data_IF_146441167759
#
_entry.id   IF_146441167759
#
_cell.length_a   1.000
_cell.length_b   1.000
_cell.length_c   1.000
_cell.angle_alpha   90.00
_cell.angle_beta   90.00
_cell.angle_gamma   90.00
#
_symmetry.space_group_name_H-M   'P 1'
#
loop_
_entity.id
_entity.type
_entity.pdbx_description
1 polymer ?
#
# COMPACT_ATOMS: atom_id res chain seq x y z
N UNK A 1 -12.18 17.24 12.18
CA UNK A 1 -11.79 15.67 12.61
C UNK A 1 -10.40 15.88 12.94
N UNK A 2 -10.38 15.29 14.40
CA UNK A 2 -9.06 15.14 15.03
C UNK A 2 -8.12 14.22 14.36
N UNK A 3 -6.65 14.63 15.16
CA UNK A 3 -5.66 14.18 14.78
C UNK A 3 -6.06 12.35 14.88
N UNK A 4 -6.54 12.01 16.10
CA UNK A 4 -6.53 11.04 16.42
C UNK A 4 -7.44 10.10 15.88
N UNK A 5 -8.73 10.63 15.17
CA UNK A 5 -9.72 9.88 14.24
C UNK A 5 -9.27 9.66 13.11
N UNK A 6 -8.23 10.41 12.30
CA UNK A 6 -7.81 9.76 11.08
C UNK A 6 -6.56 8.82 11.31
N UNK A 7 -5.93 8.94 12.38
CA UNK A 7 -5.01 8.02 12.81
C UNK A 7 -5.82 6.74 13.17
N UNK A 8 -6.62 6.64 14.02
CA UNK A 8 -7.77 4.96 13.93
C UNK A 8 -8.12 4.83 12.90
N UNK A 9 -8.70 5.47 11.95
CA UNK A 9 -9.46 5.58 10.46
C UNK A 9 -8.50 5.09 9.82
N UNK A 10 -7.16 5.26 9.64
CA UNK A 10 -5.89 5.10 8.66
C UNK A 10 -5.32 3.71 8.47
N UNK A 11 -4.84 3.57 9.63
CA UNK A 11 -4.74 2.27 10.69
C UNK A 11 -5.70 1.27 10.58
N UNK A 12 -6.72 1.16 10.80
CA UNK A 12 -8.07 0.64 11.02
C UNK A 12 -8.04 -0.22 9.92
N UNK A 13 -8.37 1.21 8.44
CA UNK A 13 -8.28 0.59 7.16
C UNK A 13 -7.47 -0.48 6.69
N UNK A 14 -6.09 0.38 7.28
CA UNK A 14 -4.36 -0.64 6.46
C UNK A 14 -4.69 -1.91 7.58
N UNK A 15 -5.25 -2.09 9.08
CA UNK A 15 -5.44 -3.28 9.48
C UNK A 15 -6.21 -4.03 8.87
N UNK A 16 -7.51 -3.86 8.63
CA UNK A 16 -8.33 -4.82 7.88
C UNK A 16 -8.31 -4.96 6.44
N UNK A 17 -7.55 -4.41 5.65
CA UNK A 17 -7.16 -4.65 3.96
C UNK A 17 -5.90 -5.72 4.77
N UNK A 18 -4.98 -5.55 5.64
CA UNK A 18 -4.38 -6.58 5.58
C UNK A 18 -4.72 -8.16 6.45
N UNK A 19 -5.50 -7.77 6.86
CA UNK A 19 -6.66 -8.93 7.33
C UNK A 19 -7.14 -9.95 6.30
N UNK A 20 -7.83 -9.18 5.89
CA UNK A 20 -8.42 -9.74 4.46
C UNK A 20 -7.46 -10.18 2.96
N UNK A 21 -6.46 -9.41 3.17
CA UNK A 21 -5.15 -10.24 2.33
C UNK A 21 -4.84 -11.45 3.07
N UNK A 22 -4.16 -11.83 4.49
CA UNK A 22 -4.21 -12.96 5.12
C UNK A 22 -4.63 -13.99 5.05
N UNK A 23 -5.81 -13.42 5.47
CA UNK A 23 -7.27 -14.35 5.70
C UNK A 23 -7.95 -15.34 4.52
N UNK A 24 -8.01 -14.46 3.54
CA UNK A 24 -8.72 -14.46 2.50
C UNK A 24 -7.90 -14.73 1.46
N UNK A 25 -7.23 -13.75 0.61
CA UNK A 25 -6.90 -13.84 -0.40
C UNK A 25 -5.63 -14.78 -0.69
N UNK A 26 -4.78 -14.75 0.12
CA UNK A 26 -3.75 -15.85 -0.05
C UNK A 26 -3.95 -16.91 0.18
N UNK A 27 -4.69 -17.75 1.28
CA UNK A 27 -5.07 -18.80 1.86
C UNK A 27 -5.87 -19.07 -0.15
N UNK A 28 -6.64 -18.68 -0.86
CA UNK A 28 -7.41 -18.52 -2.08
C UNK A 28 -6.54 -18.91 -2.77
N UNK A 29 -5.28 -18.20 -3.33
CA UNK A 29 -4.48 -17.78 -4.38
C UNK A 29 -3.79 -19.34 -4.07
N UNK A 30 -3.62 -19.54 -2.75
CA UNK A 30 -2.61 -20.97 -2.90
C UNK A 30 -3.25 -21.82 -3.26
N UNK A 31 -4.51 -21.84 -3.00
CA UNK A 31 -5.47 -22.93 -3.55
C UNK A 31 -5.51 -23.04 -4.54
N UNK A 32 -5.52 -21.60 -5.56
CA UNK A 32 -5.76 -21.84 -7.02
C UNK A 32 -4.59 -22.06 -7.83
N UNK A 33 -3.34 -21.75 -7.29
CA UNK A 33 -2.15 -21.16 -8.20
C UNK A 33 -1.08 -21.30 -7.41
N UNK A 34 -1.30 -22.63 -6.43
CA UNK A 34 -0.63 -23.26 -5.77
C UNK A 34 0.73 -22.31 -4.90
N UNK A 35 1.49 -22.57 -3.71
CA UNK A 35 2.04 -21.81 -2.99
C UNK A 35 2.97 -21.60 -3.62
N UNK A 36 3.84 -21.02 -4.91
CA UNK A 36 4.89 -21.06 -5.31
C UNK A 36 5.08 -19.45 -5.57
N UNK A 37 4.00 -19.06 -5.42
CA UNK A 37 4.25 -17.50 -5.87
C UNK A 37 4.90 -16.61 -4.62
N UNK A 38 5.82 -15.47 -4.88
CA UNK A 38 6.39 -15.24 -3.91
C UNK A 38 5.71 -14.26 -3.27
N UNK A 39 4.60 -13.86 -4.28
CA UNK A 39 4.51 -12.45 -3.47
C UNK A 39 2.83 -12.82 -3.75
N UNK A 40 1.74 -11.73 -2.68
CA UNK A 40 0.74 -11.68 -2.78
C UNK A 40 -0.33 -11.04 -4.15
N UNK A 41 -1.12 -11.72 -4.87
CA UNK A 41 -1.37 -11.15 -6.44
C UNK A 41 -2.29 -10.08 -5.66
N UNK A 42 -3.06 -9.54 -4.77
CA UNK A 42 -3.88 -8.81 -4.28
C UNK A 42 -3.62 -8.20 -3.24
N UNK A 43 -2.67 -7.17 -2.76
CA UNK A 43 -2.37 -6.92 -1.65
C UNK A 43 -3.13 -5.73 -1.66
N UNK A 44 -3.91 -5.83 -0.79
CA UNK A 44 -4.94 -4.46 -0.05
C UNK A 44 -3.94 -3.56 0.15
N UNK A 45 -3.40 -3.77 1.33
CA UNK A 45 -2.85 -2.90 1.91
C UNK A 45 -1.99 -1.60 1.40
N UNK A 46 -1.78 -2.00 0.04
CA UNK A 46 -0.80 -0.95 -0.42
C UNK A 46 -1.84 0.14 -1.00
N UNK A 47 -3.63 -0.63 -2.06
CA UNK A 47 -4.07 0.50 -2.03
C UNK A 47 -4.61 1.19 -0.95
N UNK A 48 -4.64 0.92 0.42
CA UNK A 48 -4.66 1.82 0.93
C UNK A 48 -3.87 2.51 1.46
N UNK A 49 -2.43 2.29 1.49
CA UNK A 49 -1.26 3.03 1.74
C UNK A 49 -1.58 4.68 0.61
N UNK A 50 -1.61 4.17 -1.10
CA UNK A 50 -1.70 5.06 -1.84
C UNK A 50 -3.11 5.94 -1.53
N UNK A 51 -4.19 5.99 -1.31
CA UNK A 51 -5.27 6.61 -1.25
C UNK A 51 -4.85 7.42 0.39
N UNK A 52 -4.47 7.29 0.80
CA UNK A 52 -3.83 7.62 2.41
C UNK A 52 -3.03 8.72 1.98
N UNK A 53 -2.40 8.02 1.04
CA UNK A 53 -0.87 9.17 0.53
C UNK A 53 -1.47 10.42 -0.60
N UNK A 54 -2.85 10.43 -1.06
CA UNK A 54 -3.80 10.80 -2.04
C UNK A 54 -4.09 11.85 -1.05
N UNK A 55 -4.68 11.52 -0.21
CA UNK A 55 -5.88 12.59 0.83
C UNK A 55 -5.05 13.56 1.74
N UNK A 56 -3.91 12.62 2.09
CA UNK A 56 -3.25 13.25 3.88
C UNK A 56 -1.69 13.47 3.12
N UNK A 57 -1.04 13.04 2.29
CA UNK A 57 0.15 13.18 1.82
C UNK A 57 0.97 12.71 2.72
N UNK A 58 2.19 13.48 2.79
CA UNK A 58 3.11 13.26 4.18
C UNK A 58 2.49 12.80 5.29
N UNK A 59 1.15 13.17 5.94
CA UNK A 59 0.83 12.81 7.07
C UNK A 59 0.60 11.36 7.43
N UNK A 60 -0.02 11.01 5.86
CA UNK A 60 -0.47 9.83 5.76
C UNK A 60 0.42 8.74 6.28
N UNK A 61 1.81 8.58 6.36
CA UNK A 61 2.66 7.87 7.27
C UNK A 61 2.89 8.12 8.28
N UNK A 62 2.57 9.07 9.36
CA UNK A 62 1.74 9.12 10.44
C UNK A 62 0.55 8.79 11.28
N UNK A 63 -0.83 8.99 10.06
CA UNK A 63 -1.65 8.53 10.41
C UNK A 63 -1.78 6.65 10.21
N UNK A 64 -0.80 6.06 9.17
CA UNK A 64 -0.68 4.42 9.16
C UNK A 64 0.19 3.70 10.04
N UNK A 65 1.06 4.36 10.62
CA UNK A 65 2.25 3.95 11.31
C UNK A 65 1.74 3.03 12.16
N UNK A 66 0.79 3.05 13.37
CA UNK A 66 0.45 2.12 14.36
C UNK A 66 -0.30 1.19 13.96
N UNK A 67 -1.48 0.92 12.79
CA UNK A 67 -1.66 -0.19 12.02
C UNK A 67 -0.69 -0.69 11.22
N UNK A 68 0.42 -0.55 10.90
CA UNK A 68 1.66 -0.33 9.65
C UNK A 68 2.66 -1.47 11.49
N UNK A 69 2.62 -1.08 12.29
CA UNK A 69 3.40 -2.07 12.78
C UNK A 69 2.76 -3.14 13.70
N UNK A 70 1.05 -3.07 13.82
CA UNK A 70 0.16 -4.12 14.31
C UNK A 70 0.10 -5.02 13.48
N UNK A 71 0.25 -4.56 12.31
CA UNK A 71 0.15 -5.18 10.89
C UNK A 71 1.71 -6.30 10.41
N UNK A 72 2.57 -5.75 10.74
CA UNK A 72 3.65 -6.30 10.83
C UNK A 72 3.85 -7.71 12.26
N UNK A 73 3.35 -7.14 13.34
CA UNK A 73 3.43 -8.05 14.39
C UNK A 73 2.73 -9.60 14.06
N UNK A 74 1.52 -8.46 13.54
CA UNK A 74 0.16 -9.72 13.26
C UNK A 74 0.56 -11.04 11.88
N UNK A 75 1.07 -10.53 10.69
CA UNK A 75 1.18 -10.60 9.23
C UNK A 75 2.79 -10.90 8.66
N UNK A 76 3.38 -10.03 8.76
CA UNK A 76 4.38 -10.17 8.15
C UNK A 76 6.07 -9.98 8.74
N UNK A 77 5.77 -10.10 10.40
CA UNK A 77 6.79 -11.06 10.93
C UNK A 77 7.78 -10.43 11.12
N UNK A 78 7.98 -9.53 10.20
CA UNK A 78 9.60 -8.51 10.52
C UNK A 78 10.06 -8.57 12.22
N UNK A 79 11.16 -8.85 11.80
CA UNK A 79 11.78 -8.85 13.61
C UNK A 79 11.94 -7.32 13.93
N UNK A 80 11.83 -7.08 15.19
CA UNK A 80 11.70 -5.61 15.69
C UNK A 80 12.90 -5.06 16.18
N UNK A 81 13.43 -6.30 16.68
CA UNK A 81 15.28 -5.54 17.16
C UNK A 81 15.95 -5.28 16.11
N UNK A 82 15.71 -5.26 14.79
CA UNK A 82 16.48 -5.11 13.46
C UNK A 82 16.01 -3.77 13.12
N UNK A 83 17.48 -2.72 12.85
CA UNK A 83 17.20 -1.90 12.69
C UNK A 83 16.66 -1.87 10.92
N UNK A 84 16.84 -2.99 9.80
CA UNK A 84 16.73 -3.06 8.47
C UNK A 84 14.90 -3.45 8.14
N UNK A 85 13.91 -3.78 9.97
CA UNK A 85 12.99 -3.65 9.79
C UNK A 85 12.21 -2.09 9.83
N UNK A 86 12.48 -1.80 10.83
CA UNK A 86 11.90 -0.18 10.95
C UNK A 86 12.00 0.83 9.51
N UNK A 87 13.66 0.64 9.08
CA UNK A 87 13.75 0.95 7.81
C UNK A 87 13.06 0.53 6.46
N UNK A 88 12.82 -0.54 6.80
CA UNK A 88 11.65 -1.25 5.51
C UNK A 88 10.23 -1.05 5.87
N UNK A 89 9.67 -0.45 6.73
CA UNK A 89 8.49 0.27 7.64
C UNK A 89 8.52 1.89 7.03
N UNK A 90 9.34 2.51 7.68
CA UNK A 90 9.43 3.65 7.30
C UNK A 90 9.50 4.06 5.43
N UNK A 91 10.55 2.98 4.96
CA UNK A 91 10.68 3.20 3.33
C UNK A 91 8.99 2.95 2.62
N UNK A 92 8.43 1.59 2.69
CA UNK A 92 7.29 1.20 2.12
C UNK A 92 6.15 2.40 2.55
N UNK A 93 6.15 2.95 3.82
CA UNK A 93 4.62 3.96 3.33
C UNK A 93 5.60 4.98 3.55
N UNK A 94 6.34 5.50 2.91
CA UNK A 94 7.17 6.84 2.15
C UNK A 94 6.75 6.76 1.15
N UNK A 95 6.47 5.89 0.23
CA UNK A 95 7.15 5.73 -1.34
C UNK A 95 6.02 6.32 -1.89
N UNK A 96 4.76 6.11 -1.60
CA UNK A 96 3.74 6.59 -2.00
C UNK A 96 3.54 8.55 -1.66
N UNK A 97 3.44 8.93 -0.93
CA UNK A 97 3.28 10.21 -0.65
C UNK A 97 4.78 11.38 -1.46
N UNK A 98 5.84 10.63 -1.39
CA UNK A 98 6.91 11.17 -2.50
C UNK A 98 6.57 11.15 -4.07
N UNK A 99 5.99 10.05 -4.64
CA UNK A 99 5.69 10.21 -5.52
C UNK A 99 4.18 10.89 -5.91
N UNK A 100 3.50 11.23 -4.90
CA UNK A 100 2.34 12.24 -5.13
C UNK A 100 3.45 13.37 -5.01
N UNK A 101 3.80 14.17 -4.13
CA UNK A 101 5.14 15.45 -4.22
C UNK A 101 5.41 15.67 -5.35
N UNK A 102 6.02 14.71 -5.69
CA UNK A 102 6.62 15.10 -7.22
C UNK A 102 5.98 15.22 -7.91
N UNK A 103 4.60 14.33 -8.53
CA UNK A 103 3.44 14.86 -9.39
C UNK A 103 3.39 16.29 -8.93
N UNK A 104 2.92 16.52 -8.22
CA UNK A 104 2.54 17.94 -7.38
C UNK A 104 3.63 19.12 -7.94
N UNK A 105 4.92 18.74 -7.75
CA UNK A 105 5.78 20.15 -8.44
C UNK A 105 5.87 19.74 -9.96
N UNK A 106 6.16 18.86 -10.41
CA UNK A 106 5.81 18.78 -11.88
C UNK A 106 4.86 18.99 -12.38
N UNK A 107 3.29 18.82 -12.23
CA UNK A 107 2.19 19.20 -12.51
C UNK A 107 2.07 20.88 -12.03
N UNK A 108 2.59 21.60 -11.19
CA UNK A 108 2.49 22.77 -10.60
C UNK A 108 0.89 23.02 -10.23
N UNK A 109 0.42 22.06 -9.58
CA UNK A 109 -0.80 21.75 -9.08
C UNK A 109 -1.11 21.17 -7.73
N UNK A 110 -2.03 21.37 -6.72
CA UNK A 110 -2.30 20.69 -5.58
C UNK A 110 -3.23 19.61 -5.95
N UNK A 111 -2.72 18.33 -6.28
CA UNK A 111 -3.78 17.35 -6.27
C UNK A 111 -4.93 17.35 -5.97
N UNK A 112 -5.00 18.17 -4.35
CA UNK A 112 -6.31 18.12 -3.84
C UNK A 112 -7.61 19.09 -4.81
N UNK A 113 -6.77 20.10 -5.64
CA UNK A 113 -7.62 21.08 -6.59
C UNK A 113 -7.60 20.68 -7.87
N UNK A 114 -7.26 19.69 -7.71
CA UNK A 114 -7.57 18.89 -9.69
C UNK A 114 -8.56 18.48 -9.53
N UNK A 115 -9.29 18.56 -11.06
CA UNK A 115 -10.73 18.36 -11.44
C UNK A 115 -10.52 16.60 -11.15
N UNK A 116 -11.80 16.04 -10.76
CA UNK A 116 -12.28 14.29 -10.82
C UNK A 116 -11.42 13.76 -11.71
N UNK A 117 -11.48 14.09 -13.17
CA UNK A 117 -11.09 13.37 -13.80
C UNK A 117 -9.63 12.94 -14.17
N UNK A 118 -8.66 13.93 -13.37
CA UNK A 118 -7.72 13.98 -13.36
C UNK A 118 -7.03 13.66 -12.10
N UNK A 119 -7.76 13.03 -11.26
CA UNK A 119 -7.28 12.63 -10.05
C UNK A 119 -7.36 11.25 -9.96
N UNK A 120 -8.00 10.55 -10.47
CA UNK A 120 -8.37 8.89 -10.93
C UNK A 120 -6.87 8.69 -11.61
N UNK A 121 -6.56 9.47 -12.28
CA UNK A 121 -5.46 8.96 -13.08
C UNK A 121 -4.21 9.10 -12.42
N UNK A 122 -4.51 10.52 -11.37
CA UNK A 122 -2.84 10.89 -10.67
C UNK A 122 -2.74 9.21 -9.70
N UNK A 123 -3.93 9.11 -9.18
CA UNK A 123 -3.96 7.72 -8.18
C UNK A 123 -3.28 6.41 -8.71
N UNK A 124 -3.38 6.44 -9.76
CA UNK A 124 -3.18 5.11 -10.64
C UNK A 124 -1.93 5.46 -11.12
N UNK A 125 -1.25 6.49 -11.42
CA UNK A 125 0.10 6.67 -11.99
C UNK A 125 1.22 6.94 -11.30
N UNK A 126 0.65 7.56 -9.99
CA UNK A 126 1.52 7.02 -8.34
C UNK A 126 1.89 6.12 -8.03
N UNK A 127 0.50 5.71 -8.20
CA UNK A 127 0.28 4.32 -7.55
C UNK A 127 1.20 3.01 -8.59
N UNK A 128 0.95 3.34 -9.68
CA UNK A 128 2.24 2.27 -10.25
C UNK A 128 3.79 2.78 -10.01
N UNK A 129 3.64 3.96 -10.05
CA UNK A 129 5.03 4.21 -9.81
C UNK A 129 5.77 3.71 -8.52
N UNK A 130 4.16 3.79 -7.28
CA UNK A 130 5.09 3.50 -5.79
C UNK A 130 5.35 2.34 -5.97
N UNK A 131 4.44 1.17 -7.05
CA UNK A 131 4.60 -0.14 -6.66
C UNK A 131 5.82 -0.66 -7.23
N UNK A 132 6.41 -0.14 -8.10
CA UNK A 132 7.48 -0.25 -9.26
C UNK A 132 8.77 0.15 -7.58
N UNK A 133 8.89 1.32 -7.62
CA UNK A 133 9.66 1.90 -6.48
C UNK A 133 9.46 1.16 -4.81
N UNK A 134 8.54 1.14 -4.40
CA UNK A 134 8.49 0.51 -3.04
C UNK A 134 9.11 -1.17 -3.35
N UNK A 135 8.35 -2.07 -4.14
CA UNK A 135 9.12 -3.15 -5.15
C UNK A 135 10.86 -3.40 -4.40
N UNK A 136 10.92 -2.13 -5.52
CA UNK A 136 12.23 -2.50 -5.85
C UNK A 136 13.46 -1.85 -4.48
N UNK A 137 12.55 -0.98 -3.56
CA UNK A 137 13.48 -0.12 -2.71
C UNK A 137 12.96 -0.98 -1.57
N UNK A 138 12.41 -1.86 -1.24
CA UNK A 138 12.01 -3.11 -0.24
C UNK A 138 12.67 -4.26 -0.24
N UNK A 139 13.17 -4.49 -2.04
CA UNK A 139 13.50 -5.70 -2.34
C UNK A 139 15.52 -5.44 -2.21
N UNK A 140 16.10 -3.90 -2.26
CA UNK A 140 17.19 -3.32 -1.52
C UNK A 140 17.41 -3.67 -0.26
N UNK A 141 16.54 -3.28 0.20
CA UNK A 141 16.60 -3.18 2.15
C UNK A 141 16.58 -4.38 2.68
N UNK A 142 15.67 -5.57 1.90
CA UNK A 142 15.89 -6.67 2.65
C UNK A 142 16.44 -8.35 2.04
N UNK A 143 16.97 -7.74 0.85
CA UNK A 143 17.79 -8.69 -0.01
C UNK A 143 19.07 -9.63 1.03
N UNK A 144 19.66 -9.13 2.18
CA UNK A 144 20.21 -9.05 3.00
C UNK A 144 19.64 -10.36 3.58
N UNK A 145 17.94 -9.70 4.73
CA UNK A 145 17.63 -9.91 5.58
C UNK A 145 16.93 -11.62 5.45
N UNK A 146 16.10 -11.59 4.00
CA UNK A 146 15.30 -12.86 3.87
C UNK A 146 15.94 -13.13 2.67
N UNK A 147 15.69 -14.75 2.64
CA UNK A 147 15.70 -15.31 1.05
C UNK A 147 14.86 -14.91 -0.07
N UNK A 148 13.77 -14.13 0.51
CA UNK A 148 12.15 -14.03 -0.57
C UNK A 148 13.09 -12.84 -1.23
N UNK A 149 13.94 -11.51 -0.58
CA UNK A 149 14.18 -10.64 -1.52
C UNK A 149 15.45 -10.79 -2.16
N UNK A 150 15.47 -9.96 -2.81
CA UNK A 150 17.07 -10.22 -3.99
C UNK A 150 16.95 -11.17 -5.08
N UNK A 151 15.57 -11.53 -5.13
CA UNK A 151 14.95 -12.33 -6.57
C UNK A 151 14.43 -11.15 -7.18
N UNK A 152 14.66 -11.41 -9.26
CA UNK A 152 13.57 -10.50 -9.29
C UNK A 152 12.15 -11.04 -9.86
N UNK A 153 12.22 -12.24 -9.69
CA UNK A 153 10.65 -13.13 -9.35
C UNK A 153 9.80 -12.48 -8.50
N UNK A 154 10.54 -12.15 -6.81
CA UNK A 154 9.81 -11.53 -5.65
C UNK A 154 9.80 -10.33 -6.18
N UNK A 155 10.46 -9.46 -6.87
CA UNK A 155 10.64 -8.25 -7.46
C UNK A 155 8.85 -7.87 -7.74
N UNK A 156 9.17 -8.34 -9.03
CA UNK A 156 7.70 -8.64 -9.50
C UNK A 156 6.35 -8.74 -8.97
N UNK A 157 6.80 -10.09 -8.60
CA UNK A 157 5.40 -10.34 -7.70
C UNK A 157 4.96 -9.66 -6.79
N UNK A 158 5.35 -8.74 -5.98
CA UNK A 158 5.36 -8.10 -5.60
C UNK A 158 4.88 -6.87 -6.17
N UNK A 159 5.71 -6.15 -7.06
CA UNK A 159 5.01 -4.77 -7.48
C UNK A 159 3.34 -5.55 -8.31
N UNK A 160 3.36 -6.87 -9.29
CA UNK A 160 1.75 -6.91 -9.90
C UNK A 160 1.11 -6.55 -8.32
N UNK A 161 1.36 -7.60 -7.48
CA UNK A 161 0.30 -7.85 -6.31
C UNK A 161 -0.18 -6.36 -5.34
N UNK A 162 1.07 -5.62 -5.77
CA UNK A 162 0.67 -4.16 -4.59
C UNK A 162 -0.44 -3.01 -6.09
N UNK A 163 0.19 -3.03 -7.07
CA UNK A 163 -0.76 -2.43 -8.08
C UNK A 163 -2.21 -3.00 -8.58
N UNK A 164 -2.33 -4.65 -8.58
CA UNK A 164 -3.81 -5.33 -8.52
C UNK A 164 -4.52 -4.82 -7.33
N UNK A 165 -3.64 -5.00 -6.22
CA UNK A 165 -3.98 -4.53 -4.94
C UNK A 165 -5.40 -3.01 -5.08
N UNK A 166 -3.96 -2.27 -5.46
CA UNK A 166 -5.00 -0.86 -5.30
C UNK A 166 -5.78 -0.58 -6.61
N UNK A 167 -6.16 -1.62 -7.29
CA UNK A 167 -7.27 -1.58 -8.44
C UNK A 167 -8.50 -1.94 -7.86
N UNK A 168 -8.16 -2.89 -7.07
CA UNK A 168 -9.22 -3.50 -6.41
C UNK A 168 -9.64 -2.53 -5.13
N UNK A 169 -9.19 -2.39 -4.33
CA UNK A 169 -9.17 -1.21 -3.25
C UNK A 169 -9.86 0.33 -3.68
N UNK A 170 -9.75 0.30 -4.69
CA UNK A 170 -10.40 2.00 -5.94
C UNK A 170 -11.85 1.36 -6.18
N UNK A 171 -11.85 -0.03 -6.36
CA UNK A 171 -13.03 -0.58 -7.33
C UNK A 171 -14.15 -0.91 -6.11
N UNK A 172 -13.59 -1.27 -5.02
CA UNK A 172 -13.95 -1.73 -3.87
C UNK A 172 -14.88 -0.41 -3.17
N UNK A 173 -13.96 0.87 -3.52
CA UNK A 173 -14.54 2.15 -2.90
C UNK A 173 -15.52 2.93 -3.95
N UNK A 174 -15.14 2.71 -5.16
CA UNK A 174 -16.32 2.86 -6.05
C UNK A 174 -17.84 2.35 -6.28
N UNK A 175 -17.87 1.26 -5.90
CA UNK A 175 -18.82 0.27 -5.64
C UNK A 175 -19.31 0.54 -4.12
N UNK A 176 -18.89 1.08 -3.23
CA UNK A 176 -19.17 0.96 -2.27
C UNK A 176 -20.12 2.52 -2.19
N UNK A 177 -19.33 3.61 -2.82
CA UNK A 177 -20.11 4.97 -2.41
C UNK A 177 -21.43 5.04 -3.79
N UNK A 178 -21.56 3.97 -5.02
CA UNK A 178 -22.27 3.62 -5.81
C UNK A 178 -23.64 3.00 -5.02
N UNK A 179 -23.14 2.27 -4.40
CA UNK A 179 -24.58 1.77 -3.99
C UNK A 179 -24.81 2.44 -2.21
N UNK A 180 -23.98 3.27 -1.37
CA UNK A 180 -24.77 4.22 -0.80
C UNK A 180 -25.17 4.92 -1.79
N UNK A 181 -24.93 5.47 -2.58
CA UNK A 181 -25.72 6.71 -3.78
C UNK A 181 -27.38 6.47 -3.78
N UNK A 182 -27.43 4.74 -3.83
CA UNK A 182 -28.55 4.11 -4.58
C UNK A 182 -29.59 3.73 -3.44
N UNK A 183 -29.28 3.93 -2.09
CA UNK A 183 -30.09 4.16 -0.91
C UNK A 183 -30.79 5.75 -1.14
#
# INVERSE_FOLDING_TARGET
MDLLVKTAIHSMALLLAALITWHVIQPLQHYALGASLAGTLLFLPFGVKVISAFFEGWRSVLFLMPGAIAANAMFWQLPFDQATTWLAIVASYSIAPACFSVADVILRQDRRETNAHLSWRLIILCGLASSILGALLLNLILSRASALFGRLDAFLSFAIGDFLGLIAVLSAVTLAVRLWRLR
#
